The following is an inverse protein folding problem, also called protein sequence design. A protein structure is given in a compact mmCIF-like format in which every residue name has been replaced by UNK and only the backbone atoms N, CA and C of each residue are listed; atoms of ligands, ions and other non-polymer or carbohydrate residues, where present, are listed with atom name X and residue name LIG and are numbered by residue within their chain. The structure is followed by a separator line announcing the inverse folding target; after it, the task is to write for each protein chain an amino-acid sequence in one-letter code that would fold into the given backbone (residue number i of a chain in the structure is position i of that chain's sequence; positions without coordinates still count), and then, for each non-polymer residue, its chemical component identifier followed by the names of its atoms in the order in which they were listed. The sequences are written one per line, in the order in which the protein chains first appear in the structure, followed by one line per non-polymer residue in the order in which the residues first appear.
data_IF_067814233272
#
_entry.id   IF_067814233272
#
_cell.length_a   1.000
_cell.length_b   1.000
_cell.length_c   1.000
_cell.angle_alpha   90.00
_cell.angle_beta   90.00
_cell.angle_gamma   90.00
#
_symmetry.space_group_name_H-M   'P 1'
#
loop_
_entity.id
_entity.type
_entity.pdbx_description
1 polymer ?
#
# COMPACT_ATOMS: atom_id res chain seq x y z
N UNK A 1 0.85 8.28 4.28
CA UNK A 1 0.23 8.55 5.15
C UNK A 1 0.28 9.93 5.87
N UNK A 2 1.21 11.06 5.46
CA UNK A 2 1.09 12.29 6.06
C UNK A 2 0.41 13.32 5.35
N UNK A 3 -1.25 12.89 4.94
CA UNK A 3 -2.16 13.76 4.58
C UNK A 3 -3.25 14.23 6.44
N UNK A 4 -3.08 15.59 6.39
CA UNK A 4 -3.58 15.74 7.96
C UNK A 4 -5.00 15.72 7.78
N UNK A 5 -5.60 15.83 9.14
CA UNK A 5 -6.41 15.65 9.85
C UNK A 5 -7.53 16.63 9.33
N UNK A 6 -7.12 17.92 9.30
CA UNK A 6 -7.66 19.28 9.22
C UNK A 6 -8.02 19.20 7.49
N UNK A 7 -7.65 18.72 6.54
CA UNK A 7 -8.00 18.54 5.08
C UNK A 7 -8.93 17.31 5.01
N UNK A 8 -9.41 16.56 6.17
CA UNK A 8 -10.61 15.72 5.69
C UNK A 8 -11.73 15.84 6.72
N UNK A 9 -12.86 16.18 6.10
CA UNK A 9 -13.81 17.01 7.04
C UNK A 9 -14.31 15.71 7.94
N UNK A 10 -14.44 14.60 6.98
CA UNK A 10 -15.24 13.60 7.75
C UNK A 10 -14.19 12.86 9.17
N UNK A 11 -12.91 12.94 8.22
CA UNK A 11 -12.18 12.75 10.00
C UNK A 11 -11.75 13.21 10.89
N UNK A 12 -12.25 14.85 10.88
CA UNK A 12 -11.90 15.84 11.26
C UNK A 12 -13.45 16.02 12.26
N UNK A 13 -14.19 15.22 11.84
CA UNK A 13 -15.59 15.26 11.98
C UNK A 13 -15.87 14.37 13.50
N UNK A 14 -14.65 13.81 13.56
CA UNK A 14 -14.38 12.87 14.90
C UNK A 14 -13.87 12.96 15.97
N UNK A 15 -13.03 13.86 16.15
CA UNK A 15 -12.26 14.77 16.84
C UNK A 15 -13.08 15.02 18.08
N UNK A 16 -14.32 15.27 18.06
CA UNK A 16 -15.23 15.42 19.47
C UNK A 16 -16.15 14.18 20.24
N UNK A 17 -15.76 13.21 19.59
CA UNK A 17 -16.40 11.78 19.98
C UNK A 17 -14.91 11.29 20.40
N UNK A 18 -13.35 11.42 20.30
CA UNK A 18 -12.42 11.07 20.65
C UNK A 18 -12.60 10.62 22.25
N UNK A 19 -11.92 9.16 22.43
CA UNK A 19 -12.00 9.18 23.94
C UNK A 19 -10.36 8.93 24.52
N UNK A 20 -10.30 7.87 24.55
CA UNK A 20 -9.20 6.87 24.63
C UNK A 20 -8.00 6.64 23.31
N UNK A 21 -7.30 7.98 23.07
CA UNK A 21 -6.65 7.79 22.12
C UNK A 21 -5.18 8.44 22.05
N UNK A 22 -4.11 8.31 22.16
CA UNK A 22 -2.68 8.45 22.58
C UNK A 22 -2.08 8.65 21.20
N UNK A 23 -0.86 9.89 21.04
CA UNK A 23 -0.88 9.86 20.02
C UNK A 23 1.25 9.97 20.39
N UNK A 24 1.88 9.29 19.25
CA UNK A 24 3.30 10.11 19.55
C UNK A 24 3.76 10.21 17.96
N UNK A 25 4.04 11.38 17.75
CA UNK A 25 4.53 11.89 16.58
C UNK A 25 6.36 12.12 16.43
N UNK A 26 6.33 10.71 15.27
CA UNK A 26 8.08 10.63 15.56
C UNK A 26 8.72 11.85 14.68
N UNK A 27 9.33 12.93 15.50
CA UNK A 27 10.26 14.30 14.67
C UNK A 27 11.07 13.23 13.52
N UNK A 28 10.71 13.86 12.33
CA UNK A 28 11.04 13.85 11.16
C UNK A 28 12.59 14.05 11.05
N UNK A 29 13.59 13.20 11.02
CA UNK A 29 14.79 13.56 10.68
C UNK A 29 15.96 12.17 10.21
N UNK A 30 16.84 12.38 9.70
CA UNK A 30 17.46 11.45 9.04
C UNK A 30 19.09 11.30 9.90
N UNK A 31 19.59 10.09 9.71
CA UNK A 31 20.83 9.67 10.36
C UNK A 31 21.45 8.75 9.49
N UNK A 32 22.89 8.61 9.34
CA UNK A 32 24.21 7.58 8.22
C UNK A 32 23.96 6.31 9.03
N UNK A 33 23.83 6.41 10.42
CA UNK A 33 24.12 5.38 11.10
C UNK A 33 22.62 5.10 12.12
N UNK A 34 22.83 3.83 13.12
CA UNK A 34 21.53 3.45 13.66
C UNK A 34 21.48 4.28 14.70
N UNK A 35 20.35 5.38 15.19
CA UNK A 35 19.81 6.08 16.20
C UNK A 35 19.98 5.21 17.31
N UNK A 36 19.54 5.66 18.65
CA UNK A 36 19.38 4.61 20.15
C UNK A 36 18.03 5.70 20.14
N UNK A 37 17.77 6.83 20.10
CA UNK A 37 16.51 7.88 20.14
C UNK A 37 16.09 8.36 18.93
N UNK A 38 14.55 8.28 19.35
CA UNK A 38 13.74 9.47 18.30
C UNK A 38 13.62 10.28 19.12
N UNK A 39 13.03 11.81 18.24
CA UNK A 39 12.56 12.89 18.79
C UNK A 39 11.10 12.74 18.52
N UNK A 40 10.32 12.83 20.07
CA UNK A 40 8.94 12.94 20.04
C UNK A 40 8.16 13.05 21.12
N UNK A 41 7.06 13.57 21.32
CA UNK A 41 6.56 12.70 22.78
C UNK A 41 5.23 12.41 22.85
N UNK A 42 4.69 11.30 23.78
CA UNK A 42 3.51 11.26 23.30
C UNK A 42 2.16 12.38 24.17
N UNK A 43 1.10 12.72 23.89
CA UNK A 43 0.46 13.35 23.65
C UNK A 43 -0.73 12.34 23.82
N UNK A 44 -1.96 12.89 24.75
CA UNK A 44 -3.82 12.90 24.40
C UNK A 44 -4.24 12.95 23.45
N UNK A 45 -3.56 13.73 22.38
CA UNK A 45 -3.78 14.66 20.98
C UNK A 45 -3.99 13.46 19.86
N UNK A 46 -5.20 13.47 19.05
CA UNK A 46 -5.08 12.54 18.16
C UNK A 46 -3.68 12.61 17.20
N UNK A 47 -3.44 11.46 16.49
CA UNK A 47 -1.89 11.94 15.51
C UNK A 47 -2.46 12.79 14.20
N UNK A 48 -1.56 13.58 13.34
CA UNK A 48 -1.53 14.24 13.01
C UNK A 48 -2.47 13.94 11.38
N UNK A 49 -1.68 12.36 11.31
CA UNK A 49 -2.70 12.05 9.85
C UNK A 49 -4.09 11.36 10.03
N UNK A 50 -4.90 11.78 8.71
CA UNK A 50 -6.16 11.34 8.86
C UNK A 50 -6.48 9.60 9.04
N UNK A 51 -5.37 8.86 7.74
CA UNK A 51 -5.60 8.26 7.92
C UNK A 51 -5.31 7.23 9.16
N UNK A 52 -4.09 7.60 9.90
CA UNK A 52 -3.55 7.17 11.36
C UNK A 52 -4.88 7.15 12.49
N UNK A 53 -5.62 8.30 12.69
CA UNK A 53 -6.36 9.13 13.40
C UNK A 53 -7.98 8.31 13.06
N UNK A 54 -8.01 8.06 11.86
CA UNK A 54 -9.48 6.99 11.45
C UNK A 54 -9.19 5.65 11.70
N UNK A 55 -8.02 5.88 11.70
CA UNK A 55 -7.65 4.04 12.05
C UNK A 55 -7.91 3.31 14.09
N UNK A 56 -7.49 4.74 14.36
CA UNK A 56 -7.20 4.86 15.69
C UNK A 56 -8.39 4.78 16.88
N UNK A 57 -9.65 5.76 15.92
CA UNK A 57 -10.62 5.79 16.06
C UNK A 57 -11.48 4.78 16.19
N UNK A 58 -11.50 4.03 15.43
CA UNK A 58 -12.05 3.00 14.98
C UNK A 58 -12.09 2.03 15.26
N UNK A 59 -10.36 1.27 15.85
CA UNK A 59 -10.04 0.72 16.69
C UNK A 59 -10.58 0.92 18.16
N UNK A 60 -10.39 1.67 18.59
CA UNK A 60 -10.87 1.91 19.89
C UNK A 60 -12.51 1.73 19.95
N UNK A 61 -13.04 2.26 18.97
CA UNK A 61 -14.98 2.03 19.03
C UNK A 61 -15.07 0.44 18.97
N UNK A 62 -14.53 0.28 18.42
CA UNK A 62 -14.64 -1.50 18.01
C UNK A 62 -14.01 -2.30 19.54
N UNK A 63 -13.56 -1.79 20.11
CA UNK A 63 -12.63 -2.45 21.83
C UNK A 63 -12.90 -2.21 22.96
N UNK A 64 -13.59 -1.22 22.95
CA UNK A 64 -13.41 -0.13 23.84
C UNK A 64 -12.01 0.10 25.27
N UNK A 65 -10.95 -0.13 24.34
CA UNK A 65 -9.62 -0.48 24.50
C UNK A 65 -8.66 0.85 24.57
N UNK A 66 -8.09 1.60 24.97
CA UNK A 66 -7.11 2.44 24.42
C UNK A 66 -5.92 2.29 23.25
N UNK A 67 -6.12 2.96 22.88
CA UNK A 67 -4.83 3.01 21.33
C UNK A 67 -4.06 3.87 21.51
N UNK A 68 -3.13 3.49 21.35
CA UNK A 68 -1.91 4.03 21.25
C UNK A 68 -1.11 3.73 19.68
N UNK A 69 -1.22 5.11 19.14
CA UNK A 69 -0.72 5.56 17.88
C UNK A 69 1.42 5.79 18.02
N UNK A 70 1.99 5.30 17.23
CA UNK A 70 3.32 6.14 17.08
C UNK A 70 3.02 6.04 15.41
N UNK A 71 3.29 7.68 14.90
CA UNK A 71 3.34 7.84 13.63
C UNK A 71 4.79 8.18 13.20
N UNK A 72 5.31 7.20 12.34
CA UNK A 72 6.15 7.84 12.18
C UNK A 72 6.22 7.36 10.35
N UNK A 73 6.22 8.63 9.37
CA UNK A 73 5.68 8.46 8.26
C UNK A 73 6.85 10.07 7.35
N UNK A 74 7.23 9.57 6.19
CA UNK A 74 7.95 10.22 5.10
C UNK A 74 7.41 10.32 3.61
N UNK A 75 6.43 11.63 3.43
CA UNK A 75 5.51 12.01 2.40
C UNK A 75 7.12 11.37 0.92
N UNK A 76 6.51 11.14 -0.03
CA UNK A 76 7.61 10.45 -1.09
C UNK A 76 8.72 10.12 -1.09
N UNK A 77 9.15 9.03 0.08
CA UNK A 77 10.02 8.18 0.38
C UNK A 77 9.89 6.73 -0.39
N UNK A 78 10.94 6.39 -0.71
CA UNK A 78 10.66 4.61 -1.01
C UNK A 78 10.45 3.70 -0.39
N UNK A 79 10.05 2.85 -0.34
CA UNK A 79 10.60 1.39 0.23
C UNK A 79 12.15 1.14 1.26
N UNK A 80 13.12 1.42 0.02
CA UNK A 80 14.33 1.77 0.20
C UNK A 80 15.22 2.39 1.39
N UNK A 81 14.09 3.76 1.47
CA UNK A 81 14.44 4.68 2.98
C UNK A 81 14.32 4.23 4.01
N UNK A 82 13.30 3.39 4.37
CA UNK A 82 12.81 2.12 5.72
C UNK A 82 13.53 0.97 5.60
N UNK A 83 14.22 0.44 4.68
CA UNK A 83 15.23 -0.67 4.75
C UNK A 83 16.57 -0.86 5.80
N UNK A 84 16.55 -1.62 6.73
CA UNK A 84 17.83 -1.83 7.44
C UNK A 84 18.51 -2.24 6.31
N UNK A 85 20.11 -1.94 6.89
CA UNK A 85 21.28 -1.95 5.81
C UNK A 85 21.40 -3.13 5.80
N UNK A 86 21.79 -4.09 6.69
CA UNK A 86 21.88 -5.66 6.64
C UNK A 86 20.76 -6.73 5.31
N UNK A 87 19.82 -5.55 4.96
CA UNK A 87 19.31 -6.23 3.96
C UNK A 87 19.59 -6.64 2.60
N UNK A 88 20.67 -6.08 2.60
CA UNK A 88 21.64 -6.10 1.56
C UNK A 88 22.60 -7.29 1.22
N UNK A 89 22.15 -8.28 2.60
CA UNK A 89 22.93 -9.41 2.30
C UNK A 89 22.06 -10.45 1.24
N UNK A 90 20.23 -10.37 1.71
CA UNK A 90 19.61 -11.26 1.39
C UNK A 90 18.96 -10.28 -0.39
N UNK A 91 19.04 -8.95 -0.69
CA UNK A 91 18.61 -8.58 -1.41
C UNK A 91 19.70 -7.70 -2.25
N UNK A 92 20.30 -8.62 -3.47
CA UNK A 92 21.57 -7.91 -4.25
C UNK A 92 21.46 -6.43 -4.84
N UNK A 93 20.23 -6.44 -5.39
CA UNK A 93 20.04 -4.70 -5.92
C UNK A 93 20.01 -3.72 -4.53
N UNK A 94 19.54 -3.96 -3.52
CA UNK A 94 19.54 -2.87 -2.08
C UNK A 94 20.83 -2.99 -1.78
N UNK A 95 21.91 -4.05 -2.16
CA UNK A 95 23.58 -4.03 -1.86
C UNK A 95 24.22 -3.16 -2.92
N UNK A 96 23.25 -3.62 -4.16
CA UNK A 96 24.06 -2.26 -5.10
C UNK A 96 23.72 -0.80 -4.64
N UNK A 97 22.49 -0.45 -4.16
CA UNK A 97 21.87 0.85 -4.03
C UNK A 97 22.94 1.46 -2.35
N UNK A 98 22.90 0.49 -1.70
CA UNK A 98 24.12 0.94 -0.80
C UNK A 98 25.20 1.27 -1.13
N UNK A 99 25.58 0.43 -1.67
CA UNK A 99 27.50 0.72 -2.31
C UNK A 99 27.63 1.73 -2.98
N UNK A 100 26.68 1.70 -3.69
CA UNK A 100 26.59 3.33 -4.54
C UNK A 100 26.75 4.56 -3.28
N UNK A 101 25.56 4.47 -2.57
CA UNK A 101 25.54 5.70 -1.50
C UNK A 101 26.36 5.76 -0.96
N UNK A 102 27.24 4.51 -0.32
CA UNK A 102 28.63 4.14 0.31
C UNK A 102 30.10 5.23 -0.48
N UNK A 103 29.98 4.66 -1.44
CA UNK A 103 30.97 6.00 -2.40
C UNK A 103 30.69 7.50 -2.79
N UNK A 104 29.31 7.28 -3.00
CA UNK A 104 28.89 9.03 -2.76
C UNK A 104 29.09 9.57 -1.55
N UNK A 105 30.71 10.10 -1.30
CA UNK A 105 30.70 11.12 -0.62
C UNK A 105 30.20 12.39 -0.47
N UNK A 106 29.94 12.89 -1.65
CA UNK A 106 29.58 13.86 -1.78
C UNK A 106 28.21 14.16 -0.97
N UNK A 107 27.15 13.02 -1.74
CA UNK A 107 25.68 13.23 -0.93
C UNK A 107 26.45 12.75 1.03
N UNK A 108 27.00 11.98 1.14
CA UNK A 108 27.12 12.24 2.54
C UNK A 108 27.59 13.34 3.56
N UNK A 109 28.50 14.26 2.80
CA UNK A 109 28.97 15.44 3.64
C UNK A 109 28.02 16.30 3.50
N UNK A 110 26.93 16.25 1.93
CA UNK A 110 25.99 17.41 1.69
C UNK A 110 24.89 16.98 3.33
N UNK A 111 24.82 15.58 3.55
CA UNK A 111 23.56 15.34 4.19
C UNK A 111 24.64 15.68 5.97
N UNK A 112 25.77 15.10 6.15
CA UNK A 112 26.06 15.66 7.79
C UNK A 112 26.61 17.82 7.63
N UNK A 113 26.66 18.34 6.50
CA UNK A 113 26.29 19.79 6.25
C UNK A 113 25.16 19.97 6.81
N UNK A 114 23.92 19.22 6.30
CA UNK A 114 22.73 19.42 6.51
C UNK A 114 22.69 19.68 8.22
N UNK A 115 22.72 18.80 8.58
CA UNK A 115 22.40 17.96 9.99
C UNK A 115 22.90 18.96 10.96
N UNK A 116 24.07 19.47 10.54
CA UNK A 116 25.15 19.79 11.18
C UNK A 116 24.66 21.61 11.80
N UNK A 117 23.57 22.26 10.72
CA UNK A 117 23.37 23.25 10.49
C UNK A 117 22.21 24.13 11.47
N UNK A 118 22.92 24.77 12.20
CA UNK A 118 21.27 25.36 13.20
C UNK A 118 20.54 26.14 12.36
N UNK A 119 20.37 26.33 11.46
CA UNK A 119 18.98 26.86 10.36
C UNK A 119 18.02 25.32 10.29
N UNK A 120 16.55 25.84 10.02
CA UNK A 120 15.52 24.92 9.58
C UNK A 120 16.03 24.48 8.04
N UNK A 121 15.91 22.84 7.71
CA UNK A 121 16.20 22.67 6.95
C UNK A 121 15.57 23.14 5.68
N UNK A 122 16.22 23.80 4.45
CA UNK A 122 15.05 24.33 3.19
C UNK A 122 14.03 23.19 2.66
N UNK A 123 13.32 23.22 1.75
CA UNK A 123 12.22 22.55 0.99
C UNK A 123 13.04 21.62 0.52
N UNK A 124 13.99 22.05 -0.27
CA UNK A 124 14.68 21.22 -1.46
C UNK A 124 16.30 20.22 -0.14
N UNK A 125 16.14 20.30 0.83
CA UNK A 125 16.99 19.91 1.80
C UNK A 125 16.22 18.72 2.36
N UNK A 126 14.56 19.39 2.61
CA UNK A 126 13.89 18.20 3.04
C UNK A 126 13.68 17.23 1.95
N UNK A 127 13.33 17.62 0.75
CA UNK A 127 13.32 16.95 -0.42
C UNK A 127 14.25 15.72 -0.77
N UNK A 128 15.67 16.07 -0.76
CA UNK A 128 16.70 15.63 -0.72
C UNK A 128 17.13 14.91 0.32
N UNK A 129 16.98 14.89 1.45
CA UNK A 129 17.03 14.08 2.81
C UNK A 129 15.67 12.76 2.79
N UNK A 130 14.86 13.26 2.77
CA UNK A 130 13.59 12.28 2.45
C UNK A 130 13.85 10.98 1.93
N UNK A 131 14.85 11.27 0.54
CA UNK A 131 14.47 10.42 -0.56
C UNK A 131 15.66 9.02 -0.54
N UNK A 132 16.54 9.25 0.42
CA UNK A 132 18.09 9.09 0.75
C UNK A 132 17.78 7.31 1.04
N UNK A 133 18.19 6.07 0.58
CA UNK A 133 18.12 4.63 1.09
C UNK A 133 18.34 5.15 2.36
N UNK A 134 17.60 4.06 3.07
CA UNK A 134 18.13 3.32 4.75
C UNK A 134 18.33 4.60 5.92
N UNK A 135 18.60 6.11 5.44
CA UNK A 135 18.73 6.48 6.58
C UNK A 135 17.25 7.38 7.46
N UNK A 136 16.20 6.85 6.50
CA UNK A 136 15.34 7.11 7.73
C UNK A 136 14.77 5.82 8.23
N UNK A 137 15.07 4.91 7.96
CA UNK A 137 15.15 3.70 8.53
C UNK A 137 15.95 4.12 9.88
N UNK A 138 17.26 3.77 9.87
CA UNK A 138 17.84 4.52 11.07
C UNK A 138 17.71 5.23 12.18
N UNK A 139 17.10 5.99 11.64
CA UNK A 139 16.98 7.90 12.67
C UNK A 139 15.17 7.53 13.26
N UNK A 140 14.67 6.96 12.60
CA UNK A 140 12.68 7.08 12.27
C UNK A 140 11.91 5.52 13.15
N UNK A 141 12.93 5.09 12.82
CA UNK A 141 12.44 2.97 12.97
C UNK A 141 13.15 2.79 13.69
N UNK A 142 14.31 2.44 14.15
CA UNK A 142 15.15 1.58 14.94
C UNK A 142 15.70 2.10 15.85
N UNK A 143 15.42 3.60 16.56
CA UNK A 143 15.01 3.48 17.96
C UNK A 143 13.52 3.20 18.35
N UNK A 144 12.64 2.88 17.62
CA UNK A 144 11.57 1.99 18.22
C UNK A 144 11.45 1.08 18.09
N UNK A 145 12.77 0.20 18.01
CA UNK A 145 12.69 -1.26 18.14
C UNK A 145 13.42 -1.63 19.42
N UNK A 146 12.78 -2.51 20.13
CA UNK A 146 11.61 -3.37 19.92
C UNK A 146 10.60 -2.68 21.48
N UNK A 147 10.15 -1.44 20.67
CA UNK A 147 8.89 -0.87 21.73
C UNK A 147 7.70 -1.53 21.50
N UNK A 148 7.26 -1.89 22.65
CA UNK A 148 5.80 -2.62 22.52
C UNK A 148 5.15 -2.33 21.79
N UNK A 149 4.66 -3.08 20.87
CA UNK A 149 3.37 -2.49 19.65
C UNK A 149 2.82 -3.83 19.17
N UNK A 150 1.78 -3.73 18.81
CA UNK A 150 0.58 -4.58 18.53
C UNK A 150 0.79 -5.31 16.99
N UNK A 151 1.66 -4.30 15.96
CA UNK A 151 1.53 -4.58 14.77
C UNK A 151 1.99 -2.90 14.09
N UNK A 152 2.00 -3.22 12.76
CA UNK A 152 2.60 -1.41 12.12
C UNK A 152 1.48 -1.52 11.18
N UNK A 153 1.25 -0.38 10.45
CA UNK A 153 0.93 0.15 9.12
C UNK A 153 1.49 0.58 8.24
N UNK A 154 1.44 0.21 6.97
CA UNK A 154 2.25 0.27 6.04
C UNK A 154 1.66 1.21 4.99
N UNK A 155 1.75 1.83 4.69
CA UNK A 155 0.95 3.23 3.65
C UNK A 155 1.73 3.64 2.61
N UNK A 156 3.12 3.08 1.54
CA UNK A 156 4.05 3.55 1.00
C UNK A 156 3.44 2.64 -0.29
N UNK A 157 4.31 3.31 -1.77
CA UNK A 157 4.23 3.01 -2.63
C UNK A 157 4.30 3.39 -4.07
N UNK A 158 4.22 4.95 -3.81
CA UNK A 158 3.86 5.59 -4.53
C UNK A 158 4.92 6.09 -5.71
N UNK A 159 6.38 6.37 -4.76
CA UNK A 159 8.00 5.86 -5.47
C UNK A 159 8.10 5.43 -6.39
N UNK A 160 7.71 4.11 -5.58
CA UNK A 160 8.51 2.56 -6.33
C UNK A 160 7.54 2.49 -7.67
N UNK A 161 6.37 2.91 -7.80
CA UNK A 161 5.36 3.22 -9.09
C UNK A 161 5.81 3.72 -10.25
N UNK A 162 6.95 4.40 -10.40
CA UNK A 162 7.73 5.40 -11.53
C UNK A 162 8.36 4.36 -12.62
N UNK A 163 8.94 2.62 -12.28
CA UNK A 163 9.05 1.56 -12.88
C UNK A 163 8.13 0.43 -12.90
N UNK A 164 8.27 0.02 -13.82
CA UNK A 164 7.52 -1.72 -14.05
C UNK A 164 8.04 -2.27 -13.16
N UNK A 165 9.81 -2.47 -13.70
CA UNK A 165 10.32 -3.60 -13.16
C UNK A 165 11.80 -3.21 -12.98
N UNK A 166 12.72 -3.51 -12.24
CA UNK A 166 13.99 -3.23 -12.12
C UNK A 166 14.47 -2.64 -11.70
N UNK A 167 15.75 -1.73 -11.20
CA UNK A 167 16.18 -0.75 -10.60
C UNK A 167 16.64 -0.04 -12.01
N UNK A 168 16.32 1.04 -11.78
CA UNK A 168 16.66 2.14 -13.04
C UNK A 168 18.29 2.47 -13.14
N UNK A 169 18.93 2.57 -13.68
CA UNK A 169 20.21 3.63 -13.82
C UNK A 169 19.77 4.85 -13.54
N UNK A 170 20.52 5.93 -12.74
CA UNK A 170 20.30 7.40 -12.76
C UNK A 170 21.56 8.36 -12.81
N UNK A 171 21.45 9.44 -13.15
CA UNK A 171 22.20 10.53 -12.89
C UNK A 171 22.15 11.44 -11.41
N UNK A 172 22.73 12.47 -11.58
CA UNK A 172 22.90 13.69 -10.62
C UNK A 172 21.01 14.02 -10.82
N UNK A 173 20.46 13.91 -12.19
CA UNK A 173 19.74 15.04 -11.77
C UNK A 173 18.45 14.29 -11.38
N UNK A 174 18.66 12.88 -11.55
CA UNK A 174 17.06 11.71 -10.97
C UNK A 174 17.27 10.45 -10.04
N UNK A 175 18.89 10.66 -9.36
CA UNK A 175 19.03 9.74 -8.45
C UNK A 175 18.24 9.28 -7.43
N UNK A 176 17.30 9.91 -7.21
CA UNK A 176 15.83 9.59 -6.27
C UNK A 176 15.25 8.57 -6.81
N UNK A 177 15.33 7.98 -8.08
CA UNK A 177 14.77 7.05 -9.07
C UNK A 177 15.23 5.44 -8.64
N UNK A 178 16.51 5.56 -7.99
CA UNK A 178 17.41 4.24 -7.79
C UNK A 178 16.32 3.20 -6.59
N UNK A 179 15.39 2.57 -7.04
CA UNK A 179 13.93 1.93 -6.21
C UNK A 179 13.63 0.91 -7.27
N UNK A 180 13.86 -0.28 -6.20
CA UNK A 180 13.02 -1.65 -7.02
C UNK A 180 11.41 -1.05 -7.96
N UNK A 181 10.93 -1.33 -8.65
CA UNK A 181 10.03 -1.39 -9.86
C UNK A 181 8.70 -1.79 -8.84
N UNK A 182 7.97 -2.15 -9.92
CA UNK A 182 6.28 -2.61 -8.98
C UNK A 182 6.53 -4.28 -9.23
N UNK A 183 7.10 -4.61 -9.68
CA UNK A 183 7.29 -6.37 -10.11
C UNK A 183 7.78 -6.88 -9.17
N UNK A 184 9.30 -6.28 -8.90
CA UNK A 184 9.90 -6.60 -7.70
C UNK A 184 9.69 -6.11 -6.45
N UNK A 185 8.72 -5.10 -6.25
CA UNK A 185 7.98 -4.67 -5.00
C UNK A 185 7.53 -5.86 -3.74
N UNK A 186 6.39 -6.44 -4.00
CA UNK A 186 6.22 -7.64 -3.20
C UNK A 186 6.93 -8.49 -2.93
N UNK A 187 8.18 -9.14 -3.32
CA UNK A 187 8.85 -9.96 -3.34
C UNK A 187 10.00 -8.51 -1.81
N UNK A 188 10.14 -8.00 -1.98
CA UNK A 188 10.66 -6.73 -1.49
C UNK A 188 10.28 -7.17 -0.10
N UNK A 189 9.34 -6.32 -0.41
CA UNK A 189 8.24 -5.76 0.46
C UNK A 189 7.80 -7.14 1.78
N UNK A 190 7.94 -8.34 1.37
CA UNK A 190 7.83 -9.55 2.27
C UNK A 190 9.01 -9.63 3.08
N UNK A 191 10.21 -9.51 2.42
CA UNK A 191 11.57 -9.58 2.88
C UNK A 191 11.54 -8.74 3.94
N UNK A 192 10.88 -7.61 3.71
CA UNK A 192 11.67 -5.98 4.78
C UNK A 192 10.14 -6.54 5.79
N UNK A 193 9.27 -6.69 5.78
CA UNK A 193 8.27 -7.24 6.80
C UNK A 193 8.45 -8.34 7.63
N UNK A 194 9.01 -9.19 6.98
CA UNK A 194 10.15 -10.44 7.99
C UNK A 194 11.26 -9.86 8.75
N UNK A 195 11.94 -8.81 8.70
CA UNK A 195 13.18 -8.25 9.03
C UNK A 195 12.85 -7.46 10.01
N UNK A 196 11.36 -7.00 9.37
CA UNK A 196 10.64 -6.11 10.95
C UNK A 196 10.04 -7.00 12.11
N UNK A 197 10.06 -7.89 11.53
CA UNK A 197 9.72 -8.99 12.90
C UNK A 197 10.91 -9.41 13.59
N UNK A 198 12.10 -9.66 13.40
CA UNK A 198 12.98 -10.34 13.67
C UNK A 198 13.26 -9.06 14.91
N UNK A 199 13.21 -7.85 13.94
CA UNK A 199 13.34 -6.25 14.74
C UNK A 199 13.04 -6.26 16.01
N UNK A 200 11.15 -6.74 16.01
CA UNK A 200 10.85 -6.46 16.91
C UNK A 200 11.24 -7.65 18.19
N UNK A 201 11.04 -8.68 17.50
CA UNK A 201 11.50 -9.96 18.20
C UNK A 201 9.97 -10.62 18.26
N UNK A 202 8.95 -10.36 17.19
CA UNK A 202 7.58 -10.81 16.92
C UNK A 202 7.18 -11.15 15.97
N UNK A 203 7.35 -12.68 16.10
CA UNK A 203 6.80 -13.72 14.82
C UNK A 203 4.93 -13.21 14.22
N UNK A 204 4.86 -12.99 15.47
CA UNK A 204 2.95 -12.68 15.55
C UNK A 204 3.03 -11.19 15.54
N UNK A 205 3.53 -10.21 15.41
CA UNK A 205 3.50 -9.08 14.43
C UNK A 205 2.78 -8.55 13.90
N UNK A 206 1.29 -8.06 13.83
CA UNK A 206 0.26 -8.10 12.71
C UNK A 206 1.03 -6.81 12.06
N UNK A 207 1.02 -6.60 11.10
CA UNK A 207 1.87 -6.05 9.66
C UNK A 207 0.35 -5.84 8.79
N UNK A 208 0.15 -4.26 8.89
CA UNK A 208 -1.33 -4.16 7.26
C UNK A 208 -0.54 -3.35 6.59
N UNK A 209 -0.75 -3.57 5.14
CA UNK A 209 -0.22 -2.89 4.15
C UNK A 209 -1.71 -2.02 3.52
N UNK A 210 -1.68 -0.56 3.37
CA UNK A 210 -2.72 0.11 2.61
C UNK A 210 -2.41 -0.18 1.02
N UNK A 211 -3.26 -0.91 0.26
CA UNK A 211 -2.84 -0.90 -1.06
C UNK A 211 -3.11 0.19 -1.71
N UNK A 212 -2.25 0.56 -2.63
CA UNK A 212 -2.63 1.92 -3.81
C UNK A 212 -4.08 2.26 -3.96
N UNK A 213 -5.04 3.59 -4.19
CA UNK A 213 -5.88 3.83 -4.54
C UNK A 213 -5.79 3.13 -6.12
N UNK A 214 -6.99 4.21 -6.78
CA UNK A 214 -6.76 4.27 -8.53
C UNK A 214 -6.35 5.20 -8.75
N UNK A 215 -5.35 5.08 -9.85
CA UNK A 215 -4.91 6.32 -10.43
C UNK A 215 -4.71 6.49 -11.47
N UNK A 216 -4.63 7.94 -12.57
CA UNK A 216 -4.77 8.19 -14.00
C UNK A 216 -3.43 7.58 -14.74
N UNK A 217 -2.41 7.70 -14.18
CA UNK A 217 -1.06 8.28 -15.08
C UNK A 217 -0.25 6.56 -14.80
N UNK A 218 0.41 6.10 -15.53
CA UNK A 218 1.13 5.14 -16.01
C UNK A 218 2.58 5.28 -14.77
N UNK A 219 3.76 4.71 -15.83
CA UNK A 219 4.95 4.76 -15.33
C UNK A 219 5.53 6.32 -15.56
N UNK A 220 6.95 6.54 -15.51
CA UNK A 220 7.82 7.55 -16.00
C UNK A 220 8.46 7.48 -17.34
N UNK A 221 7.77 6.44 -18.12
CA UNK A 221 8.07 6.19 -19.66
C UNK A 221 6.81 6.40 -20.40
N UNK A 222 5.80 5.97 -19.89
CA UNK A 222 4.77 6.27 -20.54
C UNK A 222 3.51 6.80 -19.65
N UNK A 223 3.69 8.45 -19.19
CA UNK A 223 2.54 8.81 -17.91
C UNK A 223 1.55 8.97 -18.51
N UNK A 224 0.88 9.10 -19.80
CA UNK A 224 -0.49 9.26 -20.29
C UNK A 224 -0.18 7.76 -20.91
N UNK A 225 -1.62 7.25 -20.20
CA UNK A 225 -2.58 6.08 -20.55
C UNK A 225 -3.69 5.97 -20.67
N UNK A 226 -4.95 4.79 -21.15
CA UNK A 226 -6.19 4.69 -20.40
C UNK A 226 -5.90 4.13 -19.63
N UNK A 227 -6.35 5.02 -18.33
CA UNK A 227 -6.33 4.40 -16.88
C UNK A 227 -7.01 3.34 -16.33
N UNK A 228 -8.07 2.80 -17.27
CA UNK A 228 -9.18 1.46 -17.74
C UNK A 228 -8.78 0.20 -18.34
N UNK A 229 -7.94 0.43 -19.52
CA UNK A 229 -7.17 -0.14 -19.94
C UNK A 229 -6.06 -1.57 -19.21
N UNK A 230 -6.30 -2.55 -19.26
CA UNK A 230 -5.48 -3.55 -18.35
C UNK A 230 -4.75 -4.23 -18.89
N UNK A 231 -4.02 -3.70 -19.90
CA UNK A 231 -2.52 -3.77 -20.43
C UNK A 231 -1.51 -2.54 -19.75
N UNK A 232 -2.19 -1.39 -19.79
CA UNK A 232 -1.55 -0.68 -19.11
C UNK A 232 -0.46 -0.68 -18.17
N UNK A 233 1.29 -0.51 -18.33
CA UNK A 233 1.97 -0.06 -17.34
C UNK A 233 1.59 1.01 -16.13
N UNK A 234 0.25 0.10 -14.97
CA UNK A 234 -0.17 1.15 -14.20
C UNK A 234 -0.11 0.52 -12.90
N UNK A 235 -0.41 1.39 -12.08
CA UNK A 235 -0.70 1.00 -10.40
C UNK A 235 -1.36 -0.10 -10.12
N UNK A 236 -1.86 -1.10 -11.44
CA UNK A 236 -2.54 -2.37 -11.03
C UNK A 236 -1.31 -3.21 -10.63
N UNK A 237 -0.18 -3.09 -11.47
CA UNK A 237 1.23 -3.73 -11.01
C UNK A 237 1.52 -3.88 -9.32
N UNK A 238 1.60 -2.83 -9.03
CA UNK A 238 1.76 -2.47 -7.88
C UNK A 238 0.75 -2.92 -6.66
N UNK A 239 -0.45 -2.74 -7.21
CA UNK A 239 -1.48 -3.07 -6.27
C UNK A 239 -1.59 -5.09 -5.86
N UNK A 240 -0.95 -5.43 -7.72
CA UNK A 240 -0.78 -7.21 -7.34
C UNK A 240 0.75 -7.29 -6.62
N UNK A 241 1.66 -6.95 -6.35
CA UNK A 241 2.95 -6.43 -5.48
C UNK A 241 2.44 -6.46 -4.38
N UNK A 242 1.69 -5.60 -3.46
CA UNK A 242 1.24 -5.13 -2.33
C UNK A 242 0.44 -6.50 -2.23
N UNK A 243 -0.54 -7.12 -2.95
CA UNK A 243 -1.37 -8.39 -2.15
C UNK A 243 -0.71 -9.55 -2.05
N UNK A 244 0.51 -9.27 -2.44
CA UNK A 244 1.80 -10.72 -2.43
C UNK A 244 2.30 -10.78 -0.96
N UNK A 245 1.59 -10.08 -0.38
CA UNK A 245 2.31 -9.97 1.65
C UNK A 245 0.84 -10.86 1.90
N UNK A 246 -0.43 -11.11 1.78
CA UNK A 246 -0.96 -12.32 2.19
C UNK A 246 -0.53 -13.77 1.88
N UNK A 247 0.53 -14.05 1.71
CA UNK A 247 0.96 -15.29 1.86
C UNK A 247 1.88 -15.32 2.91
N UNK A 248 2.08 -14.71 4.16
CA UNK A 248 2.76 -14.26 5.36
C UNK A 248 1.40 -14.81 6.38
N UNK A 249 2.25 -15.03 7.62
CA UNK A 249 1.24 -15.14 8.63
C UNK A 249 0.52 -13.76 9.21
N UNK A 250 -0.26 -13.75 9.92
CA UNK A 250 -0.50 -12.22 10.71
C UNK A 250 -0.44 -10.85 10.34
N UNK A 251 -0.51 -11.25 8.57
CA UNK A 251 -1.02 -9.96 7.40
C UNK A 251 -1.96 -9.41 6.71
N UNK A 252 -2.27 -8.14 6.59
CA UNK A 252 -3.47 -8.34 5.75
C UNK A 252 -3.06 -7.18 5.26
N UNK A 253 -4.24 -6.83 3.83
CA UNK A 253 -4.42 -5.60 2.69
C UNK A 253 -5.48 -4.70 2.94
N UNK A 254 -5.39 -3.37 3.61
CA UNK A 254 -6.70 -2.75 3.20
C UNK A 254 -6.88 -2.50 1.87
N UNK A 255 -7.79 -3.28 1.02
CA UNK A 255 -8.11 -2.88 -0.12
C UNK A 255 -8.89 -1.55 -0.39
N UNK A 256 -8.41 -0.84 -0.98
CA UNK A 256 -9.21 0.68 -1.55
C UNK A 256 -9.28 0.74 -2.88
N UNK A 257 -9.07 -0.55 -3.79
CA UNK A 257 -9.65 -0.24 -5.11
C UNK A 257 -10.88 0.66 -5.78
N UNK A 258 -11.60 1.12 -4.49
CA UNK A 258 -13.16 2.03 -4.92
C UNK A 258 -12.91 3.32 -4.54
N UNK A 259 -11.86 3.80 -4.23
CA UNK A 259 -11.13 4.72 -3.58
C UNK A 259 -10.18 5.72 -4.49
N UNK A 260 -9.76 7.22 -4.83
CA UNK A 260 -8.78 6.78 -5.15
C UNK A 260 -9.34 8.57 -6.62
N UNK A 261 -7.79 8.89 -7.48
CA UNK A 261 -8.37 10.02 -7.70
C UNK A 261 -7.60 10.05 -9.34
N UNK A 262 -8.27 10.64 -10.70
CA UNK A 262 -7.38 10.53 -11.62
C UNK A 262 -6.03 11.31 -11.97
N UNK A 263 -6.44 12.72 -11.28
CA UNK A 263 -5.45 13.71 -11.16
C UNK A 263 -4.61 13.91 -10.38
N UNK A 264 -4.61 13.49 -8.87
CA UNK A 264 -4.20 13.66 -7.75
C UNK A 264 -4.05 12.82 -6.89
N UNK A 265 -2.67 12.20 -6.73
CA UNK A 265 -1.85 11.07 -6.29
C UNK A 265 -1.97 10.89 -4.70
N UNK A 266 -2.42 12.35 -4.26
CA UNK A 266 -2.96 12.44 -2.83
C UNK A 266 -4.47 12.23 -2.49
N UNK A 267 -5.27 11.45 -2.64
CA UNK A 267 -6.99 11.41 -2.83
C UNK A 267 -7.06 11.70 -1.29
N UNK A 268 -8.49 12.52 -1.10
CA UNK A 268 -9.16 12.89 0.26
C UNK A 268 -9.43 11.98 0.98
N UNK A 269 -9.78 10.10 0.32
CA UNK A 269 -10.82 9.02 0.63
C UNK A 269 -9.75 8.75 1.79
N UNK A 270 -9.93 9.17 2.74
CA UNK A 270 -9.24 8.58 3.64
C UNK A 270 -9.51 7.83 5.05
N UNK A 271 -10.79 8.75 5.71
CA UNK A 271 -11.81 7.58 6.32
C UNK A 271 -11.94 6.53 6.03
N UNK A 272 -12.13 5.66 4.78
CA UNK A 272 -12.64 4.54 4.70
C UNK A 272 -11.64 3.72 4.29
N UNK A 273 -10.12 4.16 4.41
CA UNK A 273 -8.76 3.47 4.79
C UNK A 273 -8.72 3.08 6.37
N UNK A 274 -8.94 4.16 7.25
CA UNK A 274 -8.76 4.21 8.53
C UNK A 274 -9.84 3.07 8.86
N UNK A 275 -11.25 3.50 8.32
CA UNK A 275 -11.92 1.64 9.01
C UNK A 275 -11.82 0.62 8.07
N UNK A 276 -11.23 0.59 7.49
CA UNK A 276 -10.98 -0.79 6.51
C UNK A 276 -9.78 -1.12 7.59
N UNK A 277 -8.74 -0.38 7.83
CA UNK A 277 -7.70 -0.72 8.94
C UNK A 277 -7.89 -1.14 10.63
N UNK A 278 -8.83 -0.73 10.98
CA UNK A 278 -9.14 -0.62 12.01
C UNK A 278 -10.28 -2.17 12.09
N UNK A 279 -11.00 -2.45 11.22
CA UNK A 279 -11.35 -4.14 10.81
C UNK A 279 -10.43 -4.91 10.78
N UNK A 280 -9.47 -4.83 10.01
CA UNK A 280 -8.48 -6.12 9.99
C UNK A 280 -7.42 -5.89 10.78
N UNK A 281 -7.03 -4.41 11.33
CA UNK A 281 -6.38 -4.81 13.12
C UNK A 281 -7.38 -5.72 14.11
N UNK A 282 -8.23 -5.43 13.92
CA UNK A 282 -9.35 -6.58 14.75
C UNK A 282 -9.26 -7.66 14.89
N UNK A 283 -8.92 -8.29 13.98
CA UNK A 283 -9.06 -9.59 13.42
C UNK A 283 -7.64 -10.27 14.42
N UNK A 284 -6.96 -9.84 14.36
CA UNK A 284 -5.78 -10.44 14.74
C UNK A 284 -5.09 -9.99 16.35
N UNK A 285 -5.63 -8.68 16.53
CA UNK A 285 -4.89 -8.29 17.55
C UNK A 285 -6.18 -8.24 19.02
N UNK A 286 -7.65 -8.36 18.29
CA UNK A 286 -8.62 -8.49 19.51
C UNK A 286 -9.38 -10.06 19.16
N UNK A 287 -8.65 -10.69 18.52
CA UNK A 287 -9.56 -12.22 18.85
C UNK A 287 -11.33 -12.07 18.20
N UNK A 288 -11.28 -11.11 17.04
CA UNK A 288 -12.62 -11.02 16.55
C UNK A 288 -12.15 -11.77 15.31
N UNK A 289 -13.06 -12.76 15.29
CA UNK A 289 -12.97 -14.05 14.31
C UNK A 289 -14.37 -13.54 12.97
N UNK A 290 -15.12 -12.36 12.84
CA UNK A 290 -15.82 -12.13 12.36
C UNK A 290 -14.85 -11.66 10.63
N UNK A 291 -15.55 -11.93 9.43
CA UNK A 291 -15.19 -11.98 8.44
C UNK A 291 -14.90 -10.34 8.12
N UNK A 292 -14.12 -9.88 8.24
CA UNK A 292 -13.64 -8.77 7.68
C UNK A 292 -12.95 -8.20 6.26
N UNK A 293 -12.88 -8.78 5.38
CA UNK A 293 -12.36 -8.62 3.69
C UNK A 293 -13.30 -8.81 2.99
N UNK A 294 -13.32 -7.99 2.07
CA UNK A 294 -14.16 -7.96 0.80
C UNK A 294 -13.61 -9.32 -0.23
N UNK A 295 -14.46 -9.93 -0.91
CA UNK A 295 -14.34 -11.11 -1.65
C UNK A 295 -13.37 -10.93 -2.48
N UNK A 296 -13.08 -11.95 -2.11
CA UNK A 296 -11.38 -12.75 -3.14
C UNK A 296 -11.25 -14.04 -4.34
N UNK A 297 -10.85 -13.84 -5.43
CA UNK A 297 -10.76 -14.57 -6.28
C UNK A 297 -10.49 -15.80 -5.64
N UNK A 298 -11.63 -17.15 -5.88
CA UNK A 298 -11.30 -18.37 -5.36
C UNK A 298 -10.78 -19.79 -6.67
N UNK A 299 -11.46 -19.48 -7.28
CA UNK A 299 -11.70 -20.38 -8.32
C UNK A 299 -12.33 -19.51 -9.55
N UNK A 300 -11.80 -20.20 -10.85
CA UNK A 300 -12.66 -20.04 -12.16
C UNK A 300 -13.03 -21.30 -12.88
N UNK A 301 -14.36 -21.36 -13.32
CA UNK A 301 -14.68 -22.77 -13.79
C UNK A 301 -15.36 -22.18 -15.22
N UNK A 302 -14.82 -23.03 -16.50
CA UNK A 302 -14.79 -22.77 -17.40
C UNK A 302 -16.11 -23.45 -17.78
N UNK A 303 -17.11 -22.54 -18.34
CA UNK A 303 -18.63 -23.56 -19.25
C UNK A 303 -19.00 -22.74 -20.15
N UNK A 304 -18.16 -23.15 -21.46
CA UNK A 304 -18.57 -23.18 -22.81
C UNK A 304 -17.73 -21.72 -23.42
N UNK A 305 -18.62 -20.97 -23.62
CA UNK A 305 -17.93 -19.75 -23.93
C UNK A 305 -18.04 -18.96 -22.55
N UNK A 306 -18.18 -18.94 -21.51
CA UNK A 306 -18.67 -18.81 -20.30
C UNK A 306 -17.25 -18.58 -19.31
N UNK A 307 -17.29 -18.22 -18.63
CA UNK A 307 -16.21 -18.28 -17.23
C UNK A 307 -17.10 -18.06 -15.74
N UNK A 308 -16.89 -18.46 -14.55
CA UNK A 308 -17.55 -18.47 -13.80
C UNK A 308 -16.42 -18.48 -12.79
N UNK A 309 -16.47 -17.05 -12.25
CA UNK A 309 -15.67 -16.41 -11.36
C UNK A 309 -16.46 -17.01 -9.77
N UNK A 310 -15.92 -17.72 -8.76
CA UNK A 310 -16.22 -18.17 -7.29
C UNK A 310 -15.43 -17.55 -6.70
N UNK A 311 -15.81 -16.56 -5.04
CA UNK A 311 -15.04 -15.69 -4.48
C UNK A 311 -14.99 -16.77 -3.05
N UNK A 312 -14.12 -16.07 -2.44
CA UNK A 312 -14.25 -16.51 -0.95
C UNK A 312 -14.49 -14.96 -0.41
N UNK A 313 -15.41 -14.87 0.86
CA UNK A 313 -15.79 -13.69 1.28
C UNK A 313 -16.73 -13.04 0.81
N UNK A 314 -17.81 -13.88 0.07
CA UNK A 314 -18.38 -13.76 -0.86
C UNK A 314 -19.79 -13.64 -0.56
N UNK A 315 -20.38 -13.84 0.81
CA UNK A 315 -21.37 -13.67 1.85
C UNK A 315 -22.10 -12.01 1.23
N UNK A 316 -23.53 -12.45 0.68
CA UNK A 316 -24.17 -11.32 0.42
C UNK A 316 -23.93 -10.55 -1.21
N UNK A 317 -22.68 -10.96 -1.90
CA UNK A 317 -22.26 -10.65 -3.14
C UNK A 317 -23.39 -9.92 -3.68
N UNK A 318 -23.09 -9.18 -3.97
CA UNK A 318 -23.66 -7.33 -4.73
C UNK A 318 -22.82 -6.50 -5.30
N UNK A 319 -23.69 -5.51 -6.14
CA UNK A 319 -23.49 -4.27 -6.74
C UNK A 319 -23.37 -3.42 -5.73
N UNK A 320 -22.89 -2.23 -5.44
CA UNK A 320 -22.60 -1.32 -4.49
C UNK A 320 -23.62 -0.26 -4.92
N UNK A 321 -24.03 0.17 -6.32
CA UNK A 321 -24.80 0.69 -7.49
C UNK A 321 -26.08 0.40 -8.00
N UNK A 322 -26.16 -0.96 -8.06
CA UNK A 322 -27.38 -1.92 -8.09
C UNK A 322 -27.31 -1.84 -9.98
N UNK A 323 -26.36 -1.53 -10.89
CA UNK A 323 -26.06 -1.98 -11.96
C UNK A 323 -25.01 -3.71 -12.09
N UNK A 324 -25.10 -3.80 -13.54
CA UNK A 324 -24.19 -5.03 -13.63
C UNK A 324 -23.07 -4.91 -13.29
N UNK A 325 -21.82 -6.30 -12.29
CA UNK A 325 -20.79 -6.40 -12.08
C UNK A 325 -19.82 -5.37 -13.43
N UNK A 326 -19.27 -4.73 -12.90
CA UNK A 326 -17.88 -3.70 -13.58
C UNK A 326 -16.39 -3.87 -13.52
N UNK A 327 -15.76 -3.97 -14.15
CA UNK A 327 -14.31 -4.00 -13.96
C UNK A 327 -13.84 -5.11 -14.26
N UNK A 328 -15.00 -6.27 -15.28
CA UNK A 328 -13.69 -7.51 -15.75
C UNK A 328 -13.46 -7.04 -17.33
N UNK A 329 -12.53 -7.97 -17.58
CA UNK A 329 -11.84 -7.76 -18.99
C UNK A 329 -11.56 -9.79 -19.52
N UNK A 330 -11.85 -9.61 -20.30
CA UNK A 330 -11.33 -11.90 -20.76
C UNK A 330 -10.35 -11.51 -21.58
N UNK A 331 -9.53 -12.17 -21.99
CA UNK A 331 -8.61 -12.62 -23.21
C UNK A 331 -9.33 -14.51 -23.74
N UNK A 332 -8.63 -14.42 -24.92
CA UNK A 332 -8.63 -15.75 -25.38
C UNK A 332 -6.88 -15.98 -25.20
N UNK A 333 -6.64 -17.52 -25.78
CA UNK A 333 -5.34 -17.70 -25.74
C UNK A 333 -3.69 -16.81 -26.28
N UNK A 334 -4.53 -15.77 -27.21
CA UNK A 334 -3.53 -15.03 -28.05
C UNK A 334 -3.59 -13.79 -26.78
N UNK A 335 -4.40 -13.40 -25.98
CA UNK A 335 -4.09 -12.22 -24.93
C UNK A 335 -4.84 -11.21 -25.42
N UNK A 336 -5.72 -11.18 -26.63
CA UNK A 336 -6.83 -10.42 -26.96
C UNK A 336 -7.72 -10.02 -26.31
N UNK A 337 -7.19 -8.73 -25.19
CA UNK A 337 -8.59 -8.02 -24.35
C UNK A 337 -9.60 -7.66 -24.72
N UNK A 338 -10.41 -8.14 -24.21
CA UNK A 338 -11.76 -6.91 -24.13
C UNK A 338 -12.46 -7.25 -23.08
N UNK A 339 -13.80 -6.05 -22.69
CA UNK A 339 -14.17 -6.14 -21.33
C UNK A 339 -15.44 -7.32 -21.44
N UNK A 340 -15.67 -7.55 -20.57
CA UNK A 340 -16.63 -8.54 -20.01
C UNK A 340 -17.67 -8.15 -20.24
N UNK A 341 -19.38 -8.94 -20.33
CA UNK A 341 -20.26 -8.95 -19.49
C UNK A 341 -20.32 -9.90 -18.62
N UNK A 342 -20.80 -8.82 -17.71
CA UNK A 342 -20.60 -9.69 -15.89
C UNK A 342 -22.17 -9.61 -15.60
N UNK A 343 -22.51 -10.84 -15.02
CA UNK A 343 -23.96 -10.82 -14.00
C UNK A 343 -23.53 -11.92 -13.12
N UNK A 344 -23.97 -11.50 -11.82
CA UNK A 344 -24.06 -12.75 -10.70
C UNK A 344 -25.17 -13.30 -10.82
N UNK A 345 -24.64 -14.77 -10.31
CA UNK A 345 -25.29 -15.39 -9.91
C UNK A 345 -25.26 -16.59 -8.67
N UNK A 346 -25.80 -15.93 -7.66
CA UNK A 346 -25.43 -16.34 -6.34
C UNK A 346 -24.53 -15.08 -5.82
N UNK A 347 -23.56 -15.95 -4.78
CA UNK A 347 -22.15 -15.80 -4.49
C UNK A 347 -21.20 -15.97 -5.95
N UNK A 348 -21.01 -16.02 -7.31
CA UNK A 348 -20.58 -16.17 -8.78
C UNK A 348 -20.67 -15.13 -9.34
N UNK A 349 -19.85 -14.47 -9.91
CA UNK A 349 -19.93 -13.52 -11.26
C UNK A 349 -19.73 -14.76 -12.51
N UNK A 350 -20.44 -14.58 -13.49
CA UNK A 350 -20.80 -15.35 -15.07
C UNK A 350 -20.11 -14.22 -15.75
N UNK A 351 -18.73 -14.85 -16.48
CA UNK A 351 -18.49 -13.46 -17.13
C UNK A 351 -18.83 -14.20 -19.05
N UNK A 352 -18.97 -13.44 -19.64
CA UNK A 352 -19.02 -13.71 -21.40
C UNK A 352 -18.40 -12.53 -21.98
N UNK A 353 -17.88 -12.59 -23.60
CA UNK A 353 -17.61 -11.23 -23.99
C UNK A 353 -17.61 -11.44 -25.79
N UNK A 354 -18.61 -10.55 -26.17
CA UNK A 354 -18.72 -10.91 -27.60
C UNK A 354 -17.24 -10.58 -28.49
N UNK A 355 -17.38 -11.65 -29.40
CA UNK A 355 -16.09 -11.89 -30.16
C UNK A 355 -14.72 -12.34 -29.74
N UNK A 356 -15.27 -13.27 -28.29
CA UNK A 356 -14.30 -14.33 -27.63
C UNK A 356 -14.89 -15.34 -27.55
N UNK A 357 -14.95 -16.27 -28.44
CA UNK A 357 -15.77 -17.72 -28.41
C UNK A 357 -15.24 -18.59 -27.07
N UNK A 358 -13.84 -19.06 -26.60
CA UNK A 358 -13.16 -19.48 -26.13
C UNK A 358 -11.89 -18.49 -24.93
N UNK A 359 -12.95 -17.87 -24.12
CA UNK A 359 -12.45 -17.21 -22.64
C UNK A 359 -11.39 -18.06 -22.00
N UNK A 360 -10.30 -17.59 -21.94
CA UNK A 360 -9.40 -17.85 -21.34
C UNK A 360 -8.76 -17.38 -19.66
N UNK A 361 -8.68 -16.27 -20.14
CA UNK A 361 -7.70 -15.25 -19.38
C UNK A 361 -8.75 -14.21 -18.41
N UNK A 362 -8.69 -13.84 -17.31
CA UNK A 362 -9.61 -12.92 -16.81
C UNK A 362 -8.28 -11.66 -15.83
N UNK A 363 -9.09 -10.42 -16.13
CA UNK A 363 -8.48 -9.52 -15.10
C UNK A 363 -9.73 -8.49 -14.86
N UNK A 364 -9.66 -8.67 -13.18
CA UNK A 364 -10.62 -7.86 -12.79
C UNK A 364 -10.09 -7.08 -12.03
N UNK A 365 -10.33 -5.54 -12.48
CA UNK A 365 -9.84 -4.50 -11.40
C UNK A 365 -8.21 -4.27 -11.79
N UNK A 366 -7.98 -5.01 -12.63
CA UNK A 366 -6.51 -4.80 -13.20
C UNK A 366 -6.29 -3.78 -14.17
N UNK A 367 -6.61 -2.19 -13.61
CA UNK A 367 -6.17 -1.24 -14.16
C UNK A 367 -5.87 -0.22 -13.47
N UNK A 368 -5.35 0.82 -14.02
CA UNK A 368 -4.66 2.35 -13.10
C UNK A 368 -6.09 2.74 -12.28
N UNK A 369 -6.63 2.92 -13.18
CA UNK A 369 -8.16 3.76 -11.76
C UNK A 369 -9.57 2.77 -13.00
N UNK A 370 -10.31 1.66 -12.72
CA UNK A 370 -10.95 0.81 -12.90
C UNK A 370 -12.00 1.01 -12.08
N UNK A 371 -13.13 1.16 -13.12
CA UNK A 371 -14.67 1.38 -12.10
C UNK A 371 -14.88 -0.13 -12.25
N UNK A 372 -15.13 -0.28 -10.42
CA UNK A 372 -15.46 -1.43 -9.63
C UNK A 372 -17.18 -0.80 -8.98
N UNK A 373 -17.60 -2.07 -8.61
CA UNK A 373 -19.03 -1.80 -7.88
C UNK A 373 -19.65 -3.19 -6.93
N UNK A 374 -18.23 -4.18 -7.44
CA UNK A 374 -18.72 -5.40 -6.70
C UNK A 374 -18.12 -5.36 -5.01
N UNK A 375 -19.12 -5.97 -4.38
CA UNK A 375 -19.29 -5.82 -2.66
C UNK A 375 -19.62 -6.98 -1.77
N UNK A 376 -19.19 -7.15 -0.59
CA UNK A 376 -19.80 -8.06 0.14
C UNK A 376 -21.31 -7.18 0.70
N UNK A 377 -21.58 -8.16 1.84
CA UNK A 377 -22.84 -7.75 2.75
C UNK A 377 -22.07 -6.71 3.97
N UNK A 378 -20.82 -6.72 3.69
CA UNK A 378 -20.21 -5.76 4.53
C UNK A 378 -19.94 -4.35 3.40
N UNK A 379 -20.27 -4.07 2.43
CA UNK A 379 -19.59 -2.89 1.85
C UNK A 379 -18.00 -3.05 1.36
N UNK A 380 -17.87 -4.06 1.59
CA UNK A 380 -16.37 -4.49 1.36
C UNK A 380 -15.90 -4.83 -0.20
N UNK A 381 -15.20 -4.03 -1.24
CA UNK A 381 -15.02 -3.92 -2.56
C UNK A 381 -13.77 -5.53 -2.36
N UNK A 382 -14.29 -5.73 -3.68
CA UNK A 382 -13.51 -7.21 -3.85
C UNK A 382 -12.54 -6.52 -4.57
N UNK A 383 -11.54 -7.63 -4.22
CA UNK A 383 -9.80 -7.55 -4.43
C UNK A 383 -9.40 -7.64 -5.93
N UNK A 384 -8.83 -6.66 -6.65
CA UNK A 384 -8.22 -6.95 -7.84
C UNK A 384 -7.35 -8.49 -7.76
N UNK A 385 -7.85 -9.12 -9.23
CA UNK A 385 -6.70 -10.40 -9.74
C UNK A 385 -6.73 -10.09 -10.79
N UNK A 386 -5.83 -11.53 -11.10
CA UNK A 386 -5.65 -11.68 -13.12
C UNK A 386 -5.53 -13.27 -12.59
N UNK A 387 -5.90 -14.13 -14.05
CA UNK A 387 -5.11 -15.29 -13.90
C UNK A 387 -4.40 -15.51 -15.21
N UNK A 388 -4.10 -14.68 -15.97
CA UNK A 388 -2.54 -15.09 -16.65
C UNK A 388 -1.93 -14.56 -15.95
N UNK A 389 -0.52 -15.21 -16.99
CA UNK A 389 1.26 -15.19 -16.57
C UNK A 389 1.74 -14.06 -17.27
N UNK A 390 0.86 -13.26 -17.86
CA UNK A 390 1.58 -12.07 -19.05
C UNK A 390 2.70 -11.34 -18.60
N UNK A 391 3.93 -11.19 -19.37
CA UNK A 391 4.74 -9.81 -18.48
C UNK A 391 4.77 -8.82 -19.01
N UNK A 392 3.62 -8.41 -20.35
CA UNK A 392 3.31 -7.18 -20.88
C UNK A 392 3.32 -7.64 -22.36
#
# INVERSE_FOLDING_TARGET
MQFPVAAVPEVKGLIPFMKNIRSFEVGRTVSLEESEDVIGEWSTEHPSSAVAFGFAYFLEELSDIPVGIIHSSWGSSSLEAWMPRDMGSELPYFKEIMDEFDGDKATQERIAQILASPSKWSNQDDIFLRRQPNILYNAMIKPLAPFASRGLVWYQGERNTRYLSGVPEVTEENWFHRVAGMKEYGSVLKEWMLRYREEWQNDEMNLLVVMLPGYGKGTEKKPDIDPEDPTEESWAWMRESQLQVLDLPYTAVANTIDLGDKTNIHPTDKLPVGQRLALLAAVNTLGDDRLVTGPMMLDVQEKGSELIVHFSNAKGLKTSDGKAPSGFWLADEAGDWKRAEARLEGESIVLSSEGISQPKYIRYAFAGMPRVNLVNELELPAYPFRTDSFEH
#
